data_IF_725909932643
#
_entry.id   IF_725909932643
#
_cell.length_a   1.000
_cell.length_b   1.000
_cell.length_c   1.000
_cell.angle_alpha   90.00
_cell.angle_beta   90.00
_cell.angle_gamma   90.00
#
_symmetry.space_group_name_H-M   'P 1'
#
loop_
_entity.id
_entity.type
_entity.pdbx_description
1 polymer ?
#
# COMPACT_ATOMS: atom_id res chain seq x y z
N UNK A 1 -9.49 -2.10 10.49
CA UNK A 1 -8.83 -2.94 9.01
C UNK A 1 -7.93 -2.59 8.00
N UNK A 2 -7.30 -1.52 8.28
CA UNK A 2 -5.99 -1.47 7.61
C UNK A 2 -5.07 -2.68 8.10
N UNK A 3 -4.62 -3.23 9.28
CA UNK A 3 -4.01 -4.28 9.62
C UNK A 3 -4.20 -5.35 9.73
N UNK A 4 -5.15 -5.79 8.68
CA UNK A 4 -5.56 -7.20 7.86
C UNK A 4 -4.52 -6.94 6.74
N UNK A 5 -3.96 -5.94 6.05
CA UNK A 5 -3.42 -6.26 5.12
C UNK A 5 -1.84 -7.50 5.68
N UNK A 6 -1.79 -8.38 4.79
CA UNK A 6 -0.69 -9.40 4.46
C UNK A 6 1.02 -8.51 4.29
N UNK A 7 1.12 -7.23 5.27
CA UNK A 7 2.62 -7.10 4.85
C UNK A 7 3.91 -7.49 4.35
N UNK A 8 4.08 -8.55 4.49
CA UNK A 8 5.27 -9.20 4.90
C UNK A 8 5.31 -9.40 3.26
N UNK A 9 4.20 -10.62 2.24
CA UNK A 9 3.99 -10.19 0.50
C UNK A 9 3.97 -8.86 0.26
N UNK A 10 4.02 -7.64 0.78
CA UNK A 10 3.23 -6.79 0.05
C UNK A 10 4.22 -6.10 -0.55
N UNK A 11 3.97 -6.01 -1.31
CA UNK A 11 4.61 -4.71 -2.68
C UNK A 11 4.68 -3.26 -2.62
N UNK A 12 5.66 -2.72 -1.84
CA UNK A 12 5.58 -1.29 -1.27
C UNK A 12 6.66 -0.52 -2.16
N UNK A 13 6.32 0.68 -2.49
CA UNK A 13 7.16 1.41 -3.03
C UNK A 13 6.98 2.78 -2.51
N UNK A 14 7.65 4.23 -2.74
CA UNK A 14 7.44 5.66 -2.66
C UNK A 14 6.15 6.21 -3.55
N UNK A 15 5.24 6.53 -2.95
CA UNK A 15 4.40 7.79 -3.96
C UNK A 15 4.90 8.95 -4.17
N UNK A 16 5.72 9.45 -5.13
CA UNK A 16 6.37 10.33 -5.52
C UNK A 16 5.03 11.21 -6.40
N UNK A 17 3.78 10.67 -6.80
CA UNK A 17 2.94 11.12 -7.79
C UNK A 17 2.73 13.02 -7.25
N UNK A 18 2.83 13.38 -6.27
CA UNK A 18 3.05 14.80 -5.83
C UNK A 18 4.16 14.70 -4.36
N UNK A 19 4.29 16.45 -4.14
CA UNK A 19 5.28 16.51 -2.80
C UNK A 19 3.97 16.74 -2.19
N UNK A 20 3.68 15.92 -0.88
CA UNK A 20 3.21 16.16 -0.41
C UNK A 20 3.70 16.87 1.04
N UNK A 21 4.75 16.90 1.13
CA UNK A 21 5.74 17.36 2.15
C UNK A 21 5.95 16.38 3.41
N UNK A 22 5.24 15.11 3.45
CA UNK A 22 5.62 13.90 3.72
C UNK A 22 6.05 12.76 2.84
N UNK A 23 6.77 11.40 3.31
CA UNK A 23 7.34 10.52 2.74
C UNK A 23 5.98 9.94 2.56
N UNK A 24 5.23 9.64 2.29
CA UNK A 24 4.45 8.41 1.22
C UNK A 24 4.40 7.37 0.52
N UNK A 25 4.33 6.27 1.48
CA UNK A 25 4.75 5.36 0.83
C UNK A 25 3.19 4.25 0.08
N UNK A 26 3.08 3.79 -1.24
CA UNK A 26 2.43 2.78 -1.37
C UNK A 26 2.48 1.49 -1.18
N UNK A 27 1.74 0.87 -1.12
CA UNK A 27 1.69 -0.53 -0.87
C UNK A 27 0.40 -1.53 -1.51
N UNK A 28 1.19 -2.69 -2.16
CA UNK A 28 -0.51 -3.21 -2.68
C UNK A 28 0.24 -4.55 -1.58
N UNK A 29 -0.85 -5.37 -1.56
CA UNK A 29 -0.90 -6.73 -0.18
C UNK A 29 -2.62 -7.73 -0.38
N UNK A 30 -2.00 -8.33 -0.14
CA UNK A 30 -3.54 -9.29 0.35
C UNK A 30 -4.04 -8.74 1.49
N UNK A 31 -5.56 -8.66 1.67
CA UNK A 31 -6.36 -8.39 2.58
C UNK A 31 -7.01 -10.19 2.70
N UNK A 32 -6.94 -11.07 3.35
CA UNK A 32 -8.00 -12.93 2.99
C UNK A 32 -7.15 -12.82 1.85
N UNK A 33 -7.86 -13.18 0.70
CA UNK A 33 -8.06 -13.60 -0.91
C UNK A 33 -8.30 -12.39 -1.79
N UNK A 34 -8.11 -11.08 -0.80
CA UNK A 34 -8.24 -9.74 -2.32
C UNK A 34 -6.61 -9.18 -2.07
N UNK A 35 -6.34 -8.50 -3.35
CA UNK A 35 -5.55 -7.91 -3.15
C UNK A 35 -6.29 -5.91 -3.51
N UNK A 36 -5.65 -5.58 -2.72
CA UNK A 36 -5.71 -4.11 -2.03
C UNK A 36 -4.14 -3.35 -2.22
N UNK A 37 -4.76 -1.97 -2.27
CA UNK A 37 -3.58 -0.90 -2.87
C UNK A 37 -4.36 0.28 -1.26
N UNK A 38 -3.21 -0.05 -0.97
CA UNK A 38 -2.53 1.17 0.21
C UNK A 38 -1.87 2.32 0.18
N UNK A 39 -2.37 3.02 1.22
CA UNK A 39 -1.45 4.52 1.11
C UNK A 39 -0.80 4.82 2.28
N UNK A 40 -0.23 4.88 2.67
CA UNK A 40 0.66 5.12 4.02
C UNK A 40 1.61 5.97 4.33
N UNK A 41 1.76 6.25 5.71
CA UNK A 41 3.03 7.31 6.40
C UNK A 41 3.51 6.64 7.31
N UNK A 42 4.61 5.64 7.06
CA UNK A 42 5.51 5.57 8.06
C UNK A 42 6.43 6.75 8.98
N UNK A 43 5.37 6.86 10.59
CA UNK A 43 6.28 8.04 11.30
C UNK A 43 6.94 6.87 12.18
N UNK A 44 8.00 7.33 12.62
CA UNK A 44 9.11 6.55 13.61
C UNK A 44 8.28 5.52 14.56
N UNK A 45 7.53 5.49 15.22
CA UNK A 45 7.14 4.44 16.20
C UNK A 45 4.92 3.76 15.35
N UNK A 46 4.48 4.85 14.47
CA UNK A 46 3.41 4.66 13.98
C UNK A 46 3.19 4.55 12.37
N UNK A 47 2.64 3.80 12.02
CA UNK A 47 2.46 3.71 10.33
C UNK A 47 0.75 4.47 10.27
N UNK A 48 0.79 5.38 9.34
CA UNK A 48 -0.56 6.57 9.10
C UNK A 48 -1.29 5.90 7.79
N UNK A 49 -2.41 4.62 7.89
CA UNK A 49 -2.84 4.43 6.78
C UNK A 49 -3.78 5.56 6.18
N UNK A 50 -3.42 6.50 5.21
CA UNK A 50 -3.98 7.46 4.44
C UNK A 50 -4.97 6.93 3.50
N UNK A 51 -5.29 6.07 3.08
CA UNK A 51 -6.09 5.62 1.89
C UNK A 51 -5.82 3.72 1.68
N UNK A 52 -6.75 3.22 1.96
CA UNK A 52 -7.48 1.50 1.41
C UNK A 52 -8.53 1.70 0.71
N UNK A 53 -8.12 0.93 -0.45
CA UNK A 53 -9.12 0.88 -1.39
C UNK A 53 -8.59 -0.63 -2.15
N UNK A 54 -9.79 -0.78 -2.77
CA UNK A 54 -9.40 -2.61 -3.79
C UNK A 54 -8.28 -1.90 -4.66
N UNK A 55 -7.34 -3.40 -4.91
CA UNK A 55 -6.44 -3.01 -6.16
C UNK A 55 -7.28 -3.34 -7.13
N UNK A 56 -7.17 -2.38 -8.61
CA UNK A 56 -7.33 -1.93 -9.90
C UNK A 56 -6.50 -3.06 -10.31
N UNK A 57 -6.75 -3.95 -11.78
CA UNK A 57 -6.46 -4.94 -12.62
C UNK A 57 -5.00 -4.32 -12.73
N UNK A 58 -4.99 -3.22 -13.22
CA UNK A 58 -3.27 -2.66 -13.55
C UNK A 58 -2.49 -2.75 -12.14
N UNK A 59 -3.13 -2.90 -10.88
CA UNK A 59 -2.30 -2.96 -9.74
C UNK A 59 -1.85 -4.26 -8.93
N UNK A 60 -2.86 -4.95 -9.40
CA UNK A 60 -2.75 -6.22 -9.36
C UNK A 60 -2.03 -6.86 -10.43
N UNK A 61 -1.81 -6.90 -11.54
CA UNK A 61 -0.97 -6.99 -12.69
C UNK A 61 0.68 -6.41 -11.79
N UNK A 62 0.80 -5.22 -11.76
CA UNK A 62 1.69 -4.59 -11.09
C UNK A 62 2.70 -5.51 -9.72
N UNK A 63 1.42 -6.34 -9.47
CA UNK A 63 1.83 -7.10 -7.92
C UNK A 63 2.49 -8.13 -8.47
N UNK A 64 1.94 -8.76 -9.79
CA UNK A 64 2.16 -9.95 -9.91
C UNK A 64 3.50 -10.01 -10.97
N UNK A 65 3.86 -9.15 -11.43
CA UNK A 65 5.04 -8.73 -12.13
C UNK A 65 6.47 -8.21 -10.85
N UNK A 66 5.82 -8.23 -9.94
CA UNK A 66 7.22 -7.56 -9.03
C UNK A 66 7.52 -9.16 -7.69
#
# INVERSE_FOLDING_TARGET
MAAALEWDSAVIWPDTRRQYGEPRMAAIGYIGLRLYYVVFVDRAESRRVISLRKANQREVKRYAEA
#
